data_IF_224461014282
#
_entry.id   IF_224461014282
#
_cell.length_a   1.000
_cell.length_b   1.000
_cell.length_c   1.000
_cell.angle_alpha   90.00
_cell.angle_beta   90.00
_cell.angle_gamma   90.00
#
_symmetry.space_group_name_H-M   'P 1'
#
loop_
_entity.id
_entity.type
_entity.pdbx_description
1 polymer ?
#
# COMPACT_ATOMS: atom_id res chain seq x y z
N UNK A 1 -27.25 -20.85 8.23
CA UNK A 1 -26.07 -20.77 9.59
C UNK A 1 -26.22 -18.99 9.58
N UNK A 2 -26.71 -18.45 10.84
CA UNK A 2 -26.88 -17.13 10.94
C UNK A 2 -25.27 -16.48 11.21
N UNK A 3 -25.16 -15.67 10.98
CA UNK A 3 -23.73 -14.63 10.29
C UNK A 3 -23.53 -14.03 12.07
N UNK A 4 -22.52 -14.20 12.44
CA UNK A 4 -22.10 -13.64 13.73
C UNK A 4 -21.65 -11.91 13.44
N UNK A 5 -23.12 -11.50 13.39
CA UNK A 5 -22.67 -9.59 13.67
C UNK A 5 -21.47 -9.34 14.74
N UNK A 6 -20.74 -9.16 13.89
CA UNK A 6 -19.63 -8.77 14.62
C UNK A 6 -19.93 -7.47 15.85
N UNK A 7 -20.04 -7.86 16.85
CA UNK A 7 -20.07 -6.69 17.67
C UNK A 7 -19.00 -5.58 17.44
N UNK A 8 -19.66 -4.43 17.42
CA UNK A 8 -19.28 -3.02 16.83
C UNK A 8 -18.76 -2.85 18.59
N UNK A 9 -16.96 -2.63 18.96
CA UNK A 9 -16.51 -1.50 19.78
C UNK A 9 -16.16 -0.89 20.08
N UNK A 10 -16.80 0.07 21.00
CA UNK A 10 -16.14 1.48 21.36
C UNK A 10 -14.96 1.56 21.69
N UNK A 11 -14.05 2.41 21.75
CA UNK A 11 -12.74 2.62 22.04
C UNK A 11 -12.79 4.48 22.15
N UNK A 12 -11.73 4.60 23.14
CA UNK A 12 -11.49 5.79 23.73
C UNK A 12 -10.03 6.12 23.12
N UNK A 13 -9.71 6.84 22.66
CA UNK A 13 -8.48 7.53 22.24
C UNK A 13 -8.09 9.00 21.89
N UNK A 14 -6.87 9.80 23.03
CA UNK A 14 -6.69 10.93 22.95
C UNK A 14 -6.04 11.57 21.89
N UNK A 15 -6.48 12.64 21.49
CA UNK A 15 -6.26 13.00 19.89
C UNK A 15 -5.65 14.56 20.31
N UNK A 16 -5.22 15.22 19.69
CA UNK A 16 -4.38 16.32 19.26
C UNK A 16 -5.87 17.54 19.22
N UNK A 17 -6.11 18.39 19.74
CA UNK A 17 -7.18 19.24 19.46
C UNK A 17 -7.01 19.67 18.06
N UNK A 18 -6.24 20.55 17.13
CA UNK A 18 -5.97 20.55 15.40
C UNK A 18 -6.33 19.36 14.95
N UNK A 19 -5.88 17.99 15.41
CA UNK A 19 -6.10 17.01 14.51
C UNK A 19 -7.93 16.72 14.48
N UNK A 20 -8.21 16.57 15.58
CA UNK A 20 -10.07 16.81 15.65
C UNK A 20 -10.79 17.37 15.33
N UNK A 21 -9.95 19.03 15.13
CA UNK A 21 -10.83 19.94 14.85
C UNK A 21 -10.93 19.64 13.09
N UNK A 22 -9.63 18.98 12.32
CA UNK A 22 -9.48 19.12 10.77
C UNK A 22 -10.13 17.98 10.74
N UNK A 23 -10.10 16.72 11.48
CA UNK A 23 -11.31 15.27 11.05
C UNK A 23 -13.07 15.64 11.28
N UNK A 24 -13.09 17.13 12.28
CA UNK A 24 -14.40 17.41 12.50
C UNK A 24 -14.72 18.27 11.19
N UNK A 25 -13.82 19.12 10.25
CA UNK A 25 -14.16 19.90 9.23
C UNK A 25 -14.05 19.01 7.85
N UNK A 26 -13.20 17.87 7.91
CA UNK A 26 -13.29 16.64 7.30
C UNK A 26 -14.49 16.18 6.85
N UNK A 27 -15.17 15.82 7.83
CA UNK A 27 -16.37 14.61 8.33
C UNK A 27 -17.76 15.77 7.91
N UNK A 28 -17.57 16.88 8.12
CA UNK A 28 -18.70 17.70 7.58
C UNK A 28 -18.77 17.97 6.34
N UNK A 29 -17.66 18.48 5.33
CA UNK A 29 -17.25 18.56 3.90
C UNK A 29 -17.36 17.29 2.93
N UNK A 30 -17.85 16.05 3.41
CA UNK A 30 -17.62 14.85 2.93
C UNK A 30 -19.15 13.97 3.59
N UNK A 31 -20.08 14.82 4.53
CA UNK A 31 -21.14 13.97 4.72
C UNK A 31 -21.18 12.71 5.43
N UNK A 32 -19.88 12.63 6.30
CA UNK A 32 -19.67 11.39 6.96
C UNK A 32 -19.67 11.27 8.28
N UNK A 33 -19.98 10.59 8.91
CA UNK A 33 -19.60 10.33 10.51
C UNK A 33 -17.74 10.47 10.72
N UNK A 34 -17.47 10.98 11.93
CA UNK A 34 -15.83 10.52 12.44
C UNK A 34 -15.46 9.60 12.30
N UNK A 35 -16.06 8.54 12.72
CA UNK A 35 -15.82 7.17 12.89
C UNK A 35 -15.93 6.63 11.72
N UNK A 36 -16.66 7.17 10.51
CA UNK A 36 -16.59 6.54 9.29
C UNK A 36 -14.77 7.03 8.93
N UNK A 37 -14.60 8.50 9.09
CA UNK A 37 -13.45 8.87 8.39
C UNK A 37 -12.56 8.11 8.93
N UNK A 38 -12.20 7.84 10.26
CA UNK A 38 -11.66 7.36 11.18
C UNK A 38 -11.00 5.72 10.57
N UNK A 39 -12.19 4.98 10.61
CA UNK A 39 -11.88 3.50 9.83
C UNK A 39 -11.37 3.65 8.67
N UNK A 40 -11.75 4.62 7.80
CA UNK A 40 -11.07 4.13 6.56
C UNK A 40 -9.36 4.69 6.43
N UNK A 41 -9.13 5.48 7.22
CA UNK A 41 -7.97 5.89 7.38
C UNK A 41 -6.86 5.04 8.10
N UNK A 42 -7.26 4.43 9.31
CA UNK A 42 -7.08 3.13 9.70
C UNK A 42 -6.94 2.17 8.71
N UNK A 43 -7.55 1.64 7.97
CA UNK A 43 -7.75 0.34 6.86
C UNK A 43 -6.86 0.93 5.98
N UNK A 44 -6.63 2.01 5.41
CA UNK A 44 -5.49 3.16 4.76
C UNK A 44 -4.54 2.40 5.10
N UNK A 45 -4.12 2.77 6.16
CA UNK A 45 -2.85 3.01 7.39
C UNK A 45 -2.07 1.22 6.87
N UNK A 46 -3.17 0.53 7.53
CA UNK A 46 -2.85 -0.71 7.79
C UNK A 46 -2.64 -1.78 6.73
N UNK A 47 -3.50 -1.45 5.24
CA UNK A 47 -3.11 -1.94 3.73
C UNK A 47 -1.28 -1.38 3.72
N UNK A 48 -1.37 0.05 3.55
CA UNK A 48 -0.20 0.51 3.13
C UNK A 48 1.14 0.07 3.94
N UNK A 49 0.91 -0.21 5.22
CA UNK A 49 1.56 -0.60 6.26
C UNK A 49 2.09 -2.40 5.54
N UNK A 50 1.13 -3.11 5.15
CA UNK A 50 1.29 -4.63 5.25
C UNK A 50 1.96 -4.31 3.60
N UNK A 51 1.89 -3.25 2.87
CA UNK A 51 2.39 -3.18 1.18
C UNK A 51 4.28 -2.61 1.82
N UNK A 52 4.64 -2.00 2.44
CA UNK A 52 5.82 -1.80 2.71
C UNK A 52 6.36 -3.19 3.41
N UNK A 53 5.64 -3.43 4.31
CA UNK A 53 6.35 -4.43 4.99
C UNK A 53 6.43 -5.49 4.24
N UNK A 54 6.55 -5.54 2.60
CA UNK A 54 6.47 -6.72 1.91
C UNK A 54 7.76 -6.47 1.34
N UNK A 55 7.31 -5.24 0.53
CA UNK A 55 8.18 -3.96 -0.13
C UNK A 55 9.97 -4.22 0.68
N UNK A 56 10.02 -4.82 1.93
CA UNK A 56 11.01 -4.87 2.64
C UNK A 56 11.50 -6.33 2.64
N UNK A 57 10.75 -6.82 2.73
CA UNK A 57 10.66 -8.29 2.35
C UNK A 57 11.41 -8.44 0.80
N UNK A 58 11.02 -8.36 -0.03
CA UNK A 58 11.40 -8.78 -1.54
C UNK A 58 13.00 -7.84 -1.53
N UNK A 59 13.20 -6.71 -1.08
CA UNK A 59 14.53 -6.22 -1.38
C UNK A 59 15.27 -6.90 -0.53
N UNK A 60 15.24 -7.15 0.85
CA UNK A 60 15.84 -8.74 1.09
C UNK A 60 16.15 -9.63 0.80
N UNK A 61 15.54 -10.25 0.15
CA UNK A 61 15.11 -11.10 -0.75
C UNK A 61 16.28 -10.64 -1.92
N UNK A 62 16.23 -9.79 -2.99
CA UNK A 62 17.04 -9.26 -3.83
C UNK A 62 18.40 -9.29 -3.06
N UNK A 63 18.65 -8.90 -2.02
CA UNK A 63 19.90 -8.99 -1.36
C UNK A 63 20.49 -10.17 -0.83
N UNK A 64 19.83 -11.17 -1.04
CA UNK A 64 20.34 -11.96 -0.04
C UNK A 64 20.35 -13.04 -1.41
N UNK A 65 20.06 -13.06 -2.47
CA UNK A 65 19.91 -13.80 -3.47
C UNK A 65 19.96 -13.15 -5.39
N UNK A 66 20.68 -12.52 -5.27
CA UNK A 66 20.92 -11.81 -6.60
C UNK A 66 20.36 -12.47 -7.71
N UNK A 67 19.57 -11.93 -8.62
CA UNK A 67 18.92 -12.97 -9.80
C UNK A 67 19.74 -12.85 -10.57
N UNK A 68 19.85 -13.90 -11.15
CA UNK A 68 20.33 -14.58 -12.50
C UNK A 68 20.22 -13.59 -13.62
N UNK A 69 20.74 -12.77 -13.52
CA UNK A 69 20.55 -12.29 -15.19
C UNK A 69 21.24 -13.12 -16.28
N UNK A 70 21.97 -13.54 -16.54
CA UNK A 70 22.12 -14.55 -17.44
C UNK A 70 21.28 -14.75 -18.99
N UNK A 71 19.92 -15.33 -18.20
CA UNK A 71 19.26 -15.13 -19.49
C UNK A 71 18.66 -14.16 -19.77
N UNK A 72 18.44 -13.31 -18.89
CA UNK A 72 17.79 -11.60 -19.61
C UNK A 72 18.90 -11.06 -20.20
N UNK A 73 20.68 -11.40 -19.78
CA UNK A 73 21.46 -10.38 -20.62
C UNK A 73 21.41 -11.27 -22.31
N UNK A 74 20.69 -12.39 -22.31
CA UNK A 74 21.30 -13.46 -23.21
C UNK A 74 20.45 -13.15 -24.26
N UNK A 75 18.88 -12.51 -24.00
CA UNK A 75 17.84 -12.05 -24.45
C UNK A 75 18.12 -10.77 -24.81
N UNK A 76 18.42 -9.72 -24.20
CA UNK A 76 19.12 -8.94 -24.88
C UNK A 76 19.93 -8.59 -25.74
N UNK A 77 20.96 -9.25 -25.90
CA UNK A 77 22.02 -9.90 -26.81
C UNK A 77 21.73 -10.34 -28.03
N UNK A 78 20.52 -11.41 -28.08
CA UNK A 78 19.86 -11.72 -29.05
C UNK A 78 18.89 -11.06 -30.02
N UNK A 79 18.30 -10.21 -29.27
CA UNK A 79 17.31 -9.01 -29.53
C UNK A 79 18.19 -7.70 -30.10
N UNK A 80 19.14 -7.66 -29.28
CA UNK A 80 20.13 -6.69 -30.71
C UNK A 80 20.71 -6.69 -31.56
N UNK A 81 20.79 -8.65 -32.10
CA UNK A 81 21.34 -8.56 -33.16
C UNK A 81 20.16 -9.02 -34.17
N UNK A 82 19.18 -9.51 -33.42
CA UNK A 82 18.13 -9.88 -34.66
C UNK A 82 17.19 -8.25 -35.29
N UNK A 83 16.76 -7.50 -34.36
CA UNK A 83 16.53 -5.90 -34.44
C UNK A 83 17.63 -5.14 -35.77
N UNK A 84 16.95 -4.51 -36.71
CA UNK A 84 17.69 -3.77 -37.12
C UNK A 84 18.04 -2.47 -36.38
N UNK A 85 18.80 -1.73 -36.08
CA UNK A 85 18.87 -0.60 -35.46
C UNK A 85 18.05 0.08 -36.04
N UNK A 86 17.04 0.40 -35.57
CA UNK A 86 15.61 2.01 -35.82
C UNK A 86 16.21 2.90 -35.79
N UNK A 87 16.91 3.58 -36.73
CA UNK A 87 17.21 4.85 -36.16
C UNK A 87 16.38 5.83 -36.15
N UNK A 88 15.83 5.92 -34.74
CA UNK A 88 14.53 7.29 -34.99
C UNK A 88 15.01 7.99 -33.56
#
# INVERSE_FOLDING_TARGET
>A
MRGRAMAKRVVQVPIEPELLSALDDFSRSRRVSRSAVIRDACRRYLRDAATAARDEVYEDGYRRVAEDHAIADAQVALVGELLPVENW
#
